data_IF_377315822771
#
_entry.id   IF_377315822771
#
_cell.length_a   1.000
_cell.length_b   1.000
_cell.length_c   1.000
_cell.angle_alpha   90.00
_cell.angle_beta   90.00
_cell.angle_gamma   90.00
#
_symmetry.space_group_name_H-M   'P 1'
#
loop_
_entity.id
_entity.type
_entity.pdbx_description
1 polymer ?
#
# COMPACT_ATOMS: atom_id res chain seq x y z
N UNK A 1 73.99 27.62 -43.32
CA UNK A 1 75.00 26.90 -41.98
C UNK A 1 74.86 27.10 -40.37
N UNK A 2 75.09 25.63 -40.02
CA UNK A 2 74.69 25.73 -38.80
C UNK A 2 73.63 25.40 -38.38
N UNK A 3 73.49 24.00 -37.91
CA UNK A 3 73.73 22.91 -37.48
C UNK A 3 73.14 22.60 -35.63
N UNK A 4 71.99 21.37 -35.82
CA UNK A 4 71.94 20.78 -34.25
C UNK A 4 72.77 20.56 -33.00
N UNK A 5 71.81 20.97 -31.91
CA UNK A 5 72.17 19.60 -30.86
C UNK A 5 70.30 19.49 -30.73
N UNK A 6 70.52 18.24 -31.23
CA UNK A 6 69.44 17.17 -30.22
C UNK A 6 69.79 16.71 -28.98
N UNK A 7 68.96 16.60 -27.97
CA UNK A 7 69.14 15.51 -26.99
C UNK A 7 67.89 15.53 -26.44
N UNK A 8 67.17 14.29 -26.91
CA UNK A 8 65.68 13.78 -26.51
C UNK A 8 66.91 12.16 -25.69
N UNK A 9 65.77 11.80 -24.93
CA UNK A 9 66.00 10.71 -23.89
C UNK A 9 64.85 10.79 -22.94
N UNK A 10 63.48 10.16 -22.57
CA UNK A 10 63.04 8.92 -23.01
C UNK A 10 61.72 8.95 -21.73
N UNK A 11 60.43 8.84 -22.90
CA UNK A 11 60.09 7.66 -22.66
C UNK A 11 59.76 6.49 -21.59
N UNK A 12 59.16 6.46 -20.63
CA UNK A 12 58.69 5.90 -19.58
C UNK A 12 57.37 5.93 -19.05
N UNK A 13 56.14 5.04 -19.57
CA UNK A 13 54.89 4.20 -18.74
C UNK A 13 54.67 5.08 -17.71
N UNK A 14 53.16 5.65 -18.44
CA UNK A 14 51.41 4.74 -18.43
C UNK A 14 51.62 4.79 -16.65
N UNK A 15 50.36 5.62 -16.39
CA UNK A 15 49.15 5.36 -15.26
C UNK A 15 49.42 3.94 -14.68
N UNK A 16 48.70 4.19 -13.86
CA UNK A 16 47.23 3.92 -13.16
C UNK A 16 47.30 5.28 -11.77
N UNK A 17 46.74 6.16 -12.38
CA UNK A 17 46.10 6.93 -11.05
C UNK A 17 44.57 5.84 -10.53
N UNK A 18 44.98 5.21 -9.75
CA UNK A 18 43.83 5.05 -9.06
C UNK A 18 42.43 5.88 -8.45
N UNK A 19 42.29 6.56 -9.83
CA UNK A 19 40.45 7.10 -9.30
C UNK A 19 39.99 5.62 -8.87
N UNK A 20 39.67 5.95 -7.32
CA UNK A 20 38.07 4.94 -6.63
C UNK A 20 37.32 5.98 -7.07
N UNK A 21 36.83 6.05 -8.71
CA UNK A 21 35.19 6.08 -8.59
C UNK A 21 34.44 5.58 -8.03
N UNK A 22 33.79 6.47 -6.77
CA UNK A 22 32.73 6.37 -6.39
C UNK A 22 31.40 7.48 -6.82
N UNK A 23 30.90 6.51 -7.69
CA UNK A 23 29.60 7.35 -7.90
C UNK A 23 28.45 8.02 -7.44
N UNK A 24 28.79 9.01 -7.18
CA UNK A 24 28.00 10.23 -6.21
C UNK A 24 26.28 10.18 -7.14
N UNK A 25 25.47 10.42 -7.12
CA UNK A 25 24.02 10.65 -7.77
C UNK A 25 24.28 11.67 -8.36
N UNK A 26 24.45 11.60 -10.01
CA UNK A 26 24.22 12.59 -10.90
C UNK A 26 22.93 13.04 -10.91
N UNK A 27 22.15 14.52 -10.02
CA UNK A 27 20.63 14.59 -10.36
C UNK A 27 21.19 15.47 -11.94
N UNK A 28 20.38 14.95 -12.60
CA UNK A 28 20.77 15.10 -14.04
C UNK A 28 19.60 16.72 -13.93
N UNK A 29 19.64 17.41 -14.83
CA UNK A 29 18.98 18.76 -15.50
C UNK A 29 17.75 18.37 -15.86
N UNK A 30 16.99 18.57 -15.18
CA UNK A 30 15.21 17.94 -15.47
C UNK A 30 15.37 18.99 -16.96
N UNK A 31 15.50 17.71 -18.15
CA UNK A 31 14.81 17.88 -19.64
C UNK A 31 13.18 17.94 -19.17
N UNK A 32 12.86 19.16 -19.65
CA UNK A 32 11.32 19.17 -20.36
C UNK A 32 10.85 17.67 -20.34
N UNK A 33 9.83 17.55 -19.34
CA UNK A 33 9.30 16.24 -19.22
C UNK A 33 8.58 15.96 -20.41
N UNK A 34 7.56 15.55 -21.10
CA UNK A 34 7.18 15.63 -22.04
C UNK A 34 5.85 14.92 -21.43
N UNK A 35 4.97 15.69 -20.48
CA UNK A 35 3.38 15.21 -20.45
C UNK A 35 3.20 13.28 -19.74
N UNK A 36 3.12 13.29 -18.88
CA UNK A 36 2.97 12.47 -17.70
C UNK A 36 1.41 11.95 -18.36
N UNK A 37 1.07 12.15 -19.62
CA UNK A 37 -0.52 11.75 -20.38
C UNK A 37 -0.01 10.60 -21.39
N UNK A 38 1.51 10.94 -22.08
CA UNK A 38 1.44 9.63 -23.00
C UNK A 38 1.79 8.05 -22.31
N UNK A 39 2.82 7.93 -21.46
CA UNK A 39 3.01 6.63 -20.77
C UNK A 39 1.70 6.40 -19.99
N UNK A 40 0.65 7.33 -19.54
CA UNK A 40 -0.40 6.58 -19.50
C UNK A 40 -1.64 6.43 -20.11
N UNK A 41 -1.18 7.01 -21.16
CA UNK A 41 -2.44 6.81 -22.15
C UNK A 41 -1.88 5.34 -23.69
N UNK A 42 -0.42 5.16 -23.72
CA UNK A 42 0.10 3.96 -24.29
C UNK A 42 -0.93 2.82 -22.98
N UNK A 43 -1.15 2.89 -21.69
CA UNK A 43 -1.02 1.78 -21.02
C UNK A 43 -2.53 1.66 -20.97
N UNK A 44 -3.38 2.98 -21.19
CA UNK A 44 -4.72 3.05 -21.52
C UNK A 44 -5.30 2.59 -22.86
N UNK A 45 -3.98 2.49 -23.92
CA UNK A 45 -4.57 2.48 -25.49
C UNK A 45 -4.17 0.59 -25.34
N UNK A 46 -2.86 0.34 -24.78
CA UNK A 46 -3.33 -1.43 -24.72
C UNK A 46 -4.05 -2.35 -24.19
N UNK A 47 -4.61 -0.92 -22.90
CA UNK A 47 -5.54 -1.97 -22.26
C UNK A 47 -6.89 -1.77 -22.82
N UNK A 48 -7.59 -0.56 -23.72
CA UNK A 48 -9.13 -0.53 -24.37
C UNK A 48 -7.95 -1.63 -25.66
N UNK A 49 -7.61 -1.71 -26.04
CA UNK A 49 -6.80 -2.89 -27.38
C UNK A 49 -6.81 -4.44 -26.97
N UNK A 50 -6.88 -4.47 -25.87
CA UNK A 50 -6.82 -6.03 -25.06
C UNK A 50 -8.23 -6.16 -24.71
N UNK A 51 -9.09 -5.29 -23.90
CA UNK A 51 -10.43 -5.20 -23.43
C UNK A 51 -10.96 -5.52 -24.74
N UNK A 52 -10.90 -4.65 -25.93
CA UNK A 52 -11.56 -4.87 -27.41
C UNK A 52 -11.17 -6.47 -27.87
N UNK A 53 -9.86 -6.81 -28.16
CA UNK A 53 -9.34 -8.51 -28.09
C UNK A 53 -10.25 -9.41 -27.05
N UNK A 54 -10.61 -9.19 -25.91
CA UNK A 54 -11.42 -9.89 -25.01
C UNK A 54 -12.60 -9.94 -25.04
N UNK A 55 -13.10 -9.10 -25.84
CA UNK A 55 -14.48 -8.65 -25.84
C UNK A 55 -14.79 -9.77 -27.66
N UNK A 56 -13.93 -9.48 -28.56
CA UNK A 56 -13.84 -10.10 -29.74
C UNK A 56 -13.71 -11.45 -29.39
N UNK A 57 -12.54 -12.05 -28.76
CA UNK A 57 -12.65 -13.38 -28.63
C UNK A 57 -13.81 -14.42 -27.60
N UNK A 58 -14.82 -13.36 -26.50
CA UNK A 58 -15.59 -13.79 -26.16
C UNK A 58 -16.69 -13.62 -26.59
N UNK A 59 -16.88 -13.05 -28.07
CA UNK A 59 -18.21 -12.82 -29.03
C UNK A 59 -18.18 -13.80 -30.13
N UNK A 60 -16.74 -14.34 -30.51
CA UNK A 60 -16.38 -15.48 -31.34
C UNK A 60 -16.36 -17.08 -30.44
N UNK A 61 -16.16 -17.54 -29.35
CA UNK A 61 -15.93 -17.81 -28.51
C UNK A 61 -16.96 -18.25 -27.83
N UNK A 62 -18.39 -17.63 -27.52
CA UNK A 62 -19.67 -18.33 -26.75
C UNK A 62 -20.51 -19.02 -27.66
N UNK A 63 -19.82 -19.72 -29.36
CA UNK A 63 -20.50 -20.55 -30.08
C UNK A 63 -19.94 -22.17 -29.19
N UNK A 64 -18.91 -22.41 -28.69
CA UNK A 64 -18.11 -22.97 -28.15
C UNK A 64 -18.16 -23.36 -26.84
N UNK A 65 -18.81 -23.13 -26.00
CA UNK A 65 -19.01 -22.74 -24.44
C UNK A 65 -20.28 -23.83 -24.18
N UNK A 66 -21.31 -23.74 -25.51
CA UNK A 66 -23.14 -24.08 -25.05
C UNK A 66 -22.62 -25.41 -25.43
N UNK A 67 -22.29 -26.21 -26.32
CA UNK A 67 -21.66 -27.41 -26.73
C UNK A 67 -20.90 -28.44 -25.36
N UNK A 68 -20.42 -27.69 -25.13
CA UNK A 68 -19.44 -28.20 -23.59
C UNK A 68 -20.03 -28.30 -22.55
N UNK A 69 -20.67 -27.11 -22.09
CA UNK A 69 -21.78 -26.81 -20.91
C UNK A 69 -23.11 -27.73 -21.06
N UNK A 70 -23.64 -27.99 -22.25
CA UNK A 70 -24.59 -29.15 -22.66
C UNK A 70 -24.02 -30.44 -22.23
N UNK A 71 -22.75 -30.66 -22.86
CA UNK A 71 -22.41 -32.19 -22.42
C UNK A 71 -22.02 -32.59 -20.90
N UNK A 72 -21.56 -31.16 -20.47
CA UNK A 72 -21.12 -31.00 -19.03
C UNK A 72 -22.84 -31.39 -18.25
N UNK A 73 -23.56 -30.37 -18.55
CA UNK A 73 -24.86 -30.94 -17.89
C UNK A 73 -25.57 -32.51 -18.02
N UNK A 74 -25.40 -32.67 -19.01
CA UNK A 74 -25.52 -34.35 -19.92
C UNK A 74 -24.97 -35.05 -18.70
N UNK A 75 -23.78 -34.59 -18.79
CA UNK A 75 -22.52 -35.92 -17.87
C UNK A 75 -23.42 -36.10 -16.11
N UNK A 76 -23.62 -34.31 -15.55
CA UNK A 76 -23.77 -34.09 -14.45
C UNK A 76 -25.50 -34.97 -14.13
N UNK A 77 -26.22 -34.39 -15.20
CA UNK A 77 -27.52 -35.30 -15.08
C UNK A 77 -27.38 -37.05 -14.75
N UNK A 78 -26.30 -37.48 -15.28
CA UNK A 78 -26.12 -38.94 -15.44
C UNK A 78 -25.68 -39.30 -13.77
N UNK A 79 -24.42 -38.30 -13.44
CA UNK A 79 -24.40 -38.59 -12.32
C UNK A 79 -25.55 -38.54 -11.18
N UNK A 80 -26.21 -37.92 -11.25
CA UNK A 80 -27.04 -37.21 -10.34
C UNK A 80 -28.27 -38.15 -10.16
N UNK A 81 -28.67 -39.16 -11.61
CA UNK A 81 -29.28 -40.05 -11.81
C UNK A 81 -29.09 -41.43 -11.26
N UNK A 82 -27.62 -41.51 -10.98
CA UNK A 82 -26.60 -42.79 -9.96
C UNK A 82 -26.71 -42.15 -8.75
N UNK A 83 -26.43 -41.07 -8.45
CA UNK A 83 -26.68 -41.10 -7.29
C UNK A 83 -27.86 -41.21 -6.68
N UNK A 84 -29.09 -40.43 -6.94
CA UNK A 84 -30.65 -40.73 -6.39
C UNK A 84 -30.88 -42.53 -6.68
N UNK A 85 -30.71 -43.18 -7.34
CA UNK A 85 -30.52 -44.21 -7.56
C UNK A 85 -30.17 -45.40 -6.45
N UNK A 86 -29.35 -44.79 -5.70
CA UNK A 86 -27.94 -45.80 -4.65
C UNK A 86 -28.42 -45.36 -3.27
N UNK A 87 -29.64 -44.54 -2.68
CA UNK A 87 -29.65 -44.32 -0.98
C UNK A 87 -30.77 -45.52 -0.76
N UNK A 88 -29.84 -46.79 -0.57
CA UNK A 88 -30.76 -47.48 0.04
C UNK A 88 -29.35 -48.68 0.66
N UNK A 89 -28.50 -48.28 1.42
CA UNK A 89 -27.58 -49.17 1.62
C UNK A 89 -26.63 -48.54 2.87
N UNK A 90 -26.48 -48.81 4.31
CA UNK A 90 -25.45 -49.21 5.33
C UNK A 90 -24.69 -48.03 5.94
N UNK A 91 -24.94 -48.08 7.18
CA UNK A 91 -24.39 -47.26 8.10
C UNK A 91 -22.87 -48.07 8.18
N UNK A 92 -21.78 -47.12 8.23
CA UNK A 92 -20.81 -47.69 8.87
C UNK A 92 -19.64 -46.24 9.30
N UNK A 93 -19.29 -46.63 10.65
CA UNK A 93 -18.16 -45.64 11.74
C UNK A 93 -16.84 -45.42 11.27
N UNK A 94 -16.78 -43.84 11.96
CA UNK A 94 -15.46 -44.21 12.72
C UNK A 94 -13.96 -43.44 11.85
N UNK A 95 -13.04 -42.74 12.61
CA UNK A 95 -11.63 -42.66 12.36
C UNK A 95 -10.78 -41.65 11.57
N UNK A 96 -10.10 -40.64 12.46
CA UNK A 96 -9.45 -39.59 13.11
C UNK A 96 -8.67 -39.27 11.76
N UNK A 97 -8.23 -38.07 11.17
CA UNK A 97 -7.14 -37.59 10.76
C UNK A 97 -6.16 -37.68 9.63
N UNK A 98 -5.69 -37.19 8.42
CA UNK A 98 -4.22 -36.80 8.36
C UNK A 98 -3.90 -35.27 7.64
N UNK A 99 -3.14 -34.83 8.05
CA UNK A 99 -2.34 -33.69 7.15
C UNK A 99 -3.00 -32.87 6.17
N UNK A 100 -3.08 -31.77 6.36
CA UNK A 100 -3.32 -30.91 5.40
C UNK A 100 -1.75 -29.98 4.91
N UNK A 101 -1.53 -30.40 4.08
CA UNK A 101 -0.09 -29.81 3.06
C UNK A 101 -0.48 -29.80 1.56
N UNK A 102 -1.23 -28.86 1.16
CA UNK A 102 -1.91 -27.88 -0.24
C UNK A 102 -1.36 -26.97 -0.42
N UNK A 103 -0.62 -26.10 -0.92
CA UNK A 103 -0.46 -25.51 -2.33
C UNK A 103 -1.55 -24.71 -2.91
N UNK A 104 -1.30 -23.61 -2.97
CA UNK A 104 -1.94 -22.35 -3.69
C UNK A 104 -2.70 -22.67 -4.58
N UNK A 105 -4.05 -22.49 -3.78
CA UNK A 105 -4.95 -22.36 -5.02
C UNK A 105 -5.72 -20.83 -4.60
N UNK A 106 -5.73 -19.46 -5.59
CA UNK A 106 -5.94 -18.47 -6.05
C UNK A 106 -7.06 -18.28 -5.49
N UNK A 107 -8.02 -18.43 -4.16
CA UNK A 107 -9.17 -17.49 -4.11
C UNK A 107 -8.59 -16.14 -3.13
N UNK A 108 -9.13 -15.33 -3.50
CA UNK A 108 -9.09 -13.83 -2.10
C UNK A 108 -10.06 -13.74 -1.31
N UNK A 109 -9.88 -14.13 -0.40
CA UNK A 109 -10.48 -14.11 1.23
C UNK A 109 -10.37 -13.82 2.22
N UNK A 110 -10.11 -12.57 2.17
CA UNK A 110 -8.85 -11.66 3.01
C UNK A 110 -9.21 -11.25 3.98
N UNK A 111 -10.38 -10.30 3.54
CA UNK A 111 -10.69 -8.79 4.19
C UNK A 111 -12.29 -8.58 4.63
N UNK A 112 -12.72 -10.08 4.87
CA UNK A 112 -14.05 -9.93 5.57
C UNK A 112 -13.99 -11.02 6.99
N UNK A 113 -15.12 -10.31 7.57
CA UNK A 113 -15.02 -11.10 8.92
C UNK A 113 -15.33 -12.17 8.81
N UNK A 114 -14.72 -13.08 9.09
CA UNK A 114 -15.52 -14.38 9.10
C UNK A 114 -16.75 -14.93 9.65
N UNK A 115 -17.95 -14.66 9.48
CA UNK A 115 -19.09 -14.61 9.97
C UNK A 115 -20.03 -16.33 9.57
N UNK A 116 -20.07 -16.92 10.88
CA UNK A 116 -20.17 -18.28 10.80
C UNK A 116 -22.22 -18.59 9.67
N UNK A 117 -22.23 -17.49 8.79
CA UNK A 117 -23.24 -18.19 7.97
C UNK A 117 -23.29 -18.35 6.45
N UNK A 118 -22.01 -18.58 6.16
CA UNK A 118 -22.02 -18.44 4.18
C UNK A 118 -22.18 -19.93 3.85
N UNK A 119 -23.05 -20.71 4.08
CA UNK A 119 -23.49 -22.04 3.69
C UNK A 119 -25.31 -22.27 3.89
N UNK A 120 -26.18 -21.52 4.21
CA UNK A 120 -27.43 -21.48 4.25
C UNK A 120 -27.82 -21.06 3.13
N UNK A 121 -27.83 -22.42 2.01
CA UNK A 121 -29.17 -21.94 1.21
C UNK A 121 -30.62 -22.02 1.63
N UNK A 122 -30.93 -21.58 1.89
CA UNK A 122 -32.51 -21.08 2.09
C UNK A 122 -33.25 -21.13 1.17
N UNK A 123 -34.11 -22.78 1.22
CA UNK A 123 -34.85 -22.96 -0.11
C UNK A 123 -36.27 -22.86 0.43
N UNK A 124 -36.72 -21.99 0.00
CA UNK A 124 -38.23 -21.77 0.31
C UNK A 124 -39.15 -22.64 0.36
N UNK A 125 -39.93 -23.56 0.67
CA UNK A 125 -40.41 -24.41 0.21
C UNK A 125 -41.62 -23.65 -0.41
N UNK A 126 -41.61 -23.76 -1.88
CA UNK A 126 -42.88 -23.66 -2.81
C UNK A 126 -43.65 -24.08 -2.49
N UNK A 127 -44.78 -23.76 -1.92
CA UNK A 127 -46.13 -24.62 -1.78
C UNK A 127 -46.95 -24.58 -3.23
N UNK A 128 -46.47 -25.97 -4.15
CA UNK A 128 -47.33 -26.43 -5.10
C UNK A 128 -48.97 -26.36 -4.76
N UNK A 129 -49.55 -25.18 -5.06
CA UNK A 129 -51.18 -25.58 -4.27
C UNK A 129 -51.93 -26.38 -5.63
N UNK A 130 -51.73 -28.05 -5.06
CA UNK A 130 -52.76 -29.07 -5.36
C UNK A 130 -53.45 -28.82 -4.07
N UNK A 131 -55.13 -28.56 -4.52
CA UNK A 131 -55.73 -28.92 -3.07
C UNK A 131 -56.34 -30.05 -3.26
N UNK A 132 -55.81 -30.98 -2.47
CA UNK A 132 -56.41 -32.09 -1.94
C UNK A 132 -57.00 -31.75 -0.75
N UNK A 133 -58.52 -31.51 -0.04
CA UNK A 133 -58.65 -31.76 0.87
C UNK A 133 -58.57 -32.59 1.67
N UNK A 134 -57.39 -32.66 2.99
CA UNK A 134 -57.17 -33.84 3.66
C UNK A 134 -58.20 -33.26 4.40
N UNK A 135 -59.28 -33.71 4.71
CA UNK A 135 -60.05 -33.51 5.88
C UNK A 135 -59.17 -34.05 7.39
N UNK A 136 -59.31 -32.85 8.15
CA UNK A 136 -58.65 -32.75 9.19
C UNK A 136 -59.35 -33.42 10.04
N UNK A 137 -58.79 -34.85 10.42
CA UNK A 137 -59.04 -35.83 11.35
C UNK A 137 -58.29 -35.05 12.59
N UNK A 138 -58.81 -34.40 13.65
CA UNK A 138 -58.70 -33.69 14.85
C UNK A 138 -57.88 -34.70 15.89
N UNK A 139 -56.65 -35.25 15.16
CA UNK A 139 -55.59 -36.37 16.10
C UNK A 139 -55.79 -34.75 17.57
N UNK A 140 -56.47 -34.62 18.33
CA UNK A 140 -56.55 -34.11 19.52
C UNK A 140 -55.20 -34.28 20.26
N UNK A 141 -54.41 -32.95 19.99
CA UNK A 141 -52.68 -33.60 20.49
C UNK A 141 -53.20 -33.36 22.38
N UNK A 142 -52.78 -34.07 23.20
CA UNK A 142 -52.71 -34.70 24.52
C UNK A 142 -52.10 -33.50 24.88
N UNK A 143 -53.54 -32.40 26.10
CA UNK A 143 -52.99 -31.36 26.19
C UNK A 143 -52.01 -30.97 27.05
N UNK A 144 -50.90 -32.32 27.75
CA UNK A 144 -49.79 -32.06 28.18
C UNK A 144 -48.62 -31.90 27.46
N UNK A 145 -48.94 -32.51 26.01
CA UNK A 145 -47.96 -32.84 24.71
C UNK A 145 -48.10 -31.00 24.62
N UNK A 146 -48.99 -30.76 24.10
CA UNK A 146 -49.34 -28.86 23.53
C UNK A 146 -49.03 -28.25 24.56
N UNK A 147 -48.81 -28.07 26.07
CA UNK A 147 -48.15 -27.87 26.97
C UNK A 147 -46.77 -27.83 27.40
N UNK A 148 -46.19 -28.79 26.98
CA UNK A 148 -44.80 -28.98 26.54
C UNK A 148 -43.80 -28.32 25.72
N UNK A 149 -44.63 -28.41 24.40
CA UNK A 149 -44.34 -27.89 23.30
C UNK A 149 -44.66 -26.46 23.35
N UNK A 150 -45.78 -25.66 24.01
CA UNK A 150 -45.84 -24.57 24.34
C UNK A 150 -44.31 -23.96 25.37
N UNK A 151 -44.09 -24.41 26.58
CA UNK A 151 -43.20 -24.49 27.18
C UNK A 151 -41.76 -24.40 26.57
N UNK A 152 -41.61 -25.22 25.86
CA UNK A 152 -40.43 -25.54 25.01
C UNK A 152 -40.42 -24.15 24.13
N UNK A 153 -41.34 -24.01 23.92
CA UNK A 153 -41.53 -22.74 22.79
C UNK A 153 -40.89 -21.55 23.10
N UNK A 154 -41.73 -20.91 24.40
CA UNK A 154 -41.05 -19.98 25.10
C UNK A 154 -39.74 -19.76 26.04
N UNK A 155 -39.60 -20.82 26.11
CA UNK A 155 -38.11 -21.04 26.56
C UNK A 155 -36.87 -21.20 25.63
N UNK A 156 -37.04 -21.15 24.49
CA UNK A 156 -36.77 -21.02 22.76
C UNK A 156 -36.28 -19.27 22.41
N UNK A 157 -37.75 -19.26 22.66
CA UNK A 157 -37.96 -17.36 22.23
C UNK A 157 -36.76 -16.64 23.63
N UNK A 158 -37.24 -16.85 24.73
CA UNK A 158 -36.67 -16.15 25.46
C UNK A 158 -35.36 -16.11 25.56
N UNK A 159 -34.85 -17.28 25.51
CA UNK A 159 -33.06 -18.06 24.39
C UNK A 159 -33.09 -16.79 23.34
N UNK A 160 -33.54 -16.94 22.26
CA UNK A 160 -33.77 -15.94 21.13
C UNK A 160 -33.38 -14.35 21.83
N UNK A 161 -34.54 -13.91 22.21
CA UNK A 161 -34.55 -12.39 22.64
C UNK A 161 -33.59 -12.30 23.25
N UNK A 162 -32.79 -13.06 24.09
CA UNK A 162 -31.15 -12.81 24.72
C UNK A 162 -30.53 -12.67 23.77
N UNK A 163 -30.80 -13.56 23.04
CA UNK A 163 -29.19 -13.53 22.14
C UNK A 163 -29.07 -12.23 20.68
N UNK A 164 -30.38 -12.25 20.31
CA UNK A 164 -30.37 -10.69 19.85
C UNK A 164 -30.24 -9.24 20.18
N UNK A 165 -31.00 -9.65 21.88
CA UNK A 165 -30.19 -8.38 22.69
C UNK A 165 -28.75 -8.17 22.75
N UNK A 166 -28.07 -9.57 22.66
CA UNK A 166 -26.62 -9.40 22.97
C UNK A 166 -25.68 -9.23 21.53
N UNK A 167 -26.66 -9.46 20.55
CA UNK A 167 -26.04 -9.17 19.08
C UNK A 167 -26.24 -7.68 19.04
N UNK A 168 -27.66 -6.99 19.30
CA UNK A 168 -27.76 -5.90 19.45
C UNK A 168 -26.52 -4.52 20.14
N UNK A 169 -26.20 -5.14 21.07
CA UNK A 169 -25.52 -4.27 21.73
C UNK A 169 -23.46 -4.58 21.08
N UNK A 170 -23.62 -5.32 21.13
CA UNK A 170 -22.17 -5.92 20.07
C UNK A 170 -22.13 -4.95 18.85
N UNK A 171 -23.55 -4.91 18.02
CA UNK A 171 -23.39 -4.02 17.32
C UNK A 171 -23.04 -2.48 17.26
N UNK A 172 -24.20 -2.49 18.55
CA UNK A 172 -24.32 -0.82 19.11
C UNK A 172 -22.61 0.30 19.48
N UNK A 173 -21.74 -1.29 20.51
CA UNK A 173 -20.50 -0.79 20.28
C UNK A 173 -19.47 -1.17 19.12
N UNK A 174 -19.90 -1.84 17.64
CA UNK A 174 -19.05 -2.23 16.76
C UNK A 174 -18.93 -0.86 15.97
N UNK A 175 -20.20 -0.12 15.87
CA UNK A 175 -20.85 0.90 15.31
C UNK A 175 -19.79 2.27 15.93
N UNK A 176 -19.68 2.17 17.42
CA UNK A 176 -19.11 3.42 17.92
C UNK A 176 -17.45 3.20 17.91
N UNK A 177 -17.01 2.00 17.61
CA UNK A 177 -15.51 1.91 17.63
C UNK A 177 -15.31 2.10 16.16
N UNK A 178 -16.17 2.20 15.20
CA UNK A 178 -15.91 2.82 13.92
C UNK A 178 -15.81 4.13 13.61
N UNK A 179 -16.82 5.08 14.52
CA UNK A 179 -16.84 6.36 14.68
C UNK A 179 -15.54 6.60 14.84
N UNK A 180 -14.68 6.12 16.26
CA UNK A 180 -13.84 6.35 16.96
C UNK A 180 -12.40 6.36 15.71
N UNK A 181 -12.63 5.68 14.65
CA UNK A 181 -11.93 4.65 14.23
C UNK A 181 -11.54 5.66 12.74
N UNK A 182 -12.61 6.22 12.37
CA UNK A 182 -12.97 7.43 11.32
C UNK A 182 -12.58 8.50 11.42
N UNK A 183 -13.05 9.04 12.78
CA UNK A 183 -11.81 10.74 13.39
C UNK A 183 -11.02 10.12 13.48
N UNK A 184 -10.32 9.45 13.91
CA UNK A 184 -8.92 8.62 14.23
C UNK A 184 -7.99 8.86 12.81
N UNK A 185 -8.77 8.88 11.97
CA UNK A 185 -8.25 8.93 10.28
C UNK A 185 -8.22 10.15 10.28
N UNK A 186 -9.58 10.50 10.02
CA UNK A 186 -9.39 11.73 9.43
C UNK A 186 -8.26 12.90 10.06
N UNK A 187 -8.18 12.73 11.83
CA UNK A 187 -7.56 13.66 12.29
C UNK A 187 -5.96 13.75 11.83
N UNK A 188 -5.71 12.00 11.61
CA UNK A 188 -4.10 11.94 10.83
C UNK A 188 -4.30 12.31 9.40
N UNK A 189 -5.40 12.66 8.60
CA UNK A 189 -5.09 12.76 6.91
C UNK A 189 -5.07 14.77 7.03
N UNK A 190 -5.74 15.24 8.05
CA UNK A 190 -5.87 16.34 8.01
C UNK A 190 -4.36 17.07 8.70
N UNK A 191 -3.51 16.08 9.63
CA UNK A 191 -2.29 16.53 9.62
C UNK A 191 -1.36 16.16 8.94
N UNK A 192 -1.07 15.13 7.79
CA UNK A 192 -0.73 14.99 6.55
C UNK A 192 -0.74 16.17 5.89
N UNK A 193 -1.89 16.51 5.45
CA UNK A 193 -2.24 17.82 4.30
C UNK A 193 -1.46 19.15 4.94
N UNK A 194 -1.92 18.93 6.60
CA UNK A 194 -0.71 20.16 7.38
C UNK A 194 0.31 20.22 6.92
N UNK A 195 1.06 19.23 6.91
CA UNK A 195 2.15 18.76 7.01
C UNK A 195 2.89 18.97 5.52
N UNK A 196 2.41 18.74 4.46
CA UNK A 196 2.33 18.68 3.04
C UNK A 196 2.56 20.19 2.71
N UNK A 197 1.34 20.93 3.21
CA UNK A 197 1.23 22.25 3.02
C UNK A 197 2.21 22.92 3.60
N UNK A 198 3.20 22.64 4.94
CA UNK A 198 4.68 23.54 5.23
C UNK A 198 5.40 23.19 4.57
N UNK A 199 5.75 22.03 3.91
CA UNK A 199 6.69 21.66 3.32
C UNK A 199 6.81 22.18 2.18
N UNK A 200 5.41 22.28 1.10
CA UNK A 200 5.53 23.18 0.19
C UNK A 200 5.99 24.84 0.08
N UNK A 201 5.37 25.50 1.42
CA UNK A 201 6.00 26.78 2.02
C UNK A 201 7.22 26.65 1.93
N UNK A 202 7.86 25.84 2.70
CA UNK A 202 9.36 25.99 2.68
C UNK A 202 10.08 25.68 1.51
N UNK A 203 9.50 24.90 0.60
CA UNK A 203 10.45 24.50 -0.59
C UNK A 203 10.49 25.54 -1.40
N UNK A 204 9.31 26.47 -1.31
CA UNK A 204 8.94 27.66 -2.76
C UNK A 204 10.17 28.59 -1.46
N UNK A 205 10.21 28.93 -0.57
CA UNK A 205 10.96 29.79 0.08
C UNK A 205 12.95 29.26 -0.07
N UNK A 206 12.97 27.96 -0.09
CA UNK A 206 13.98 27.51 -0.33
C UNK A 206 14.80 27.82 -1.96
N UNK A 207 13.61 27.76 -2.50
CA UNK A 207 14.00 27.71 -4.18
C UNK A 207 14.33 29.36 -4.39
N UNK A 208 13.55 30.22 -3.61
CA UNK A 208 13.35 31.90 -3.51
C UNK A 208 14.58 32.32 -3.01
N UNK A 209 15.15 31.51 -1.89
CA UNK A 209 16.47 32.02 -1.64
C UNK A 209 17.73 31.16 -2.69
N UNK A 210 17.89 30.03 -2.94
CA UNK A 210 18.70 29.56 -4.12
C UNK A 210 18.49 30.39 -5.36
N UNK A 211 17.66 31.48 -5.58
CA UNK A 211 17.68 31.93 -6.63
C UNK A 211 18.76 32.96 -6.62
N UNK A 212 18.01 33.87 -5.48
CA UNK A 212 18.58 35.12 -5.12
C UNK A 212 20.18 34.91 -4.74
N UNK A 213 20.78 33.52 -4.33
CA UNK A 213 22.12 33.70 -4.26
C UNK A 213 22.82 33.66 -5.23
N UNK A 214 22.04 32.56 -5.94
CA UNK A 214 22.67 32.33 -7.75
C UNK A 214 22.69 33.64 -8.20
N UNK A 215 21.61 34.91 -8.21
CA UNK A 215 21.80 36.05 -8.91
C UNK A 215 22.86 37.28 -8.05
N UNK A 216 23.55 36.95 -6.82
CA UNK A 216 23.83 37.83 -6.30
C UNK A 216 25.47 37.34 -6.86
N UNK A 217 25.64 35.77 -6.69
CA UNK A 217 26.89 35.28 -7.24
C UNK A 217 27.31 35.88 -8.29
N UNK A 218 25.90 35.99 -9.58
CA UNK A 218 26.14 36.51 -11.10
C UNK A 218 26.36 38.27 -10.86
N UNK A 219 25.82 38.76 -9.84
CA UNK A 219 26.37 40.36 -10.09
C UNK A 219 27.88 40.38 -9.02
N UNK A 220 28.38 39.59 -7.87
CA UNK A 220 29.50 39.66 -7.58
C UNK A 220 30.23 39.39 -8.76
N UNK A 221 30.18 38.37 -9.52
CA UNK A 221 30.79 37.90 -10.56
C UNK A 221 31.27 39.04 -11.70
N UNK A 222 30.11 39.85 -11.93
CA UNK A 222 30.41 40.68 -12.94
C UNK A 222 30.82 42.29 -12.46
N UNK A 223 30.60 42.24 -11.07
CA UNK A 223 32.00 43.37 -10.85
C UNK A 223 33.45 43.37 -10.24
N UNK A 224 33.08 41.56 -10.04
CA UNK A 224 34.65 41.37 -10.05
C UNK A 224 35.21 41.39 -11.43
N UNK A 225 34.11 41.26 -12.89
CA UNK A 225 35.37 41.81 -13.96
C UNK A 225 35.21 43.34 -14.34
N UNK A 226 34.52 43.79 -13.61
CA UNK A 226 35.04 44.95 -13.74
C UNK A 226 36.06 45.85 -13.25
N UNK A 227 36.03 45.20 -11.99
CA UNK A 227 37.27 45.52 -11.06
C UNK A 227 38.38 45.55 -11.08
N UNK A 228 38.61 44.32 -12.01
CA UNK A 228 39.72 43.46 -12.31
C UNK A 228 40.62 44.53 -12.94
N UNK A 229 39.86 45.37 -13.72
CA UNK A 229 40.90 46.67 -14.70
C UNK A 229 41.18 47.91 -13.56
N UNK A 230 40.82 48.04 -12.40
CA UNK A 230 41.13 48.82 -11.42
C UNK A 230 42.01 48.51 -10.30
N UNK A 231 41.93 46.94 -9.77
CA UNK A 231 42.34 46.66 -8.73
C UNK A 231 43.80 46.02 -9.24
N UNK A 232 44.89 46.97 -8.51
CA UNK A 232 46.50 45.94 -8.89
C UNK A 232 46.37 44.65 -7.34
N UNK A 233 46.99 44.01 -8.49
CA UNK A 233 47.18 42.28 -7.84
C UNK A 233 47.80 42.03 -6.65
N UNK A 234 49.04 43.48 -6.01
CA UNK A 234 49.95 43.45 -5.08
C UNK A 234 49.80 44.28 -3.41
N UNK A 235 48.42 44.85 -3.34
CA UNK A 235 48.85 45.91 -2.95
C UNK A 235 47.61 45.65 -1.49
N UNK A 236 47.32 44.18 -1.09
CA UNK A 236 47.02 44.17 0.67
C UNK A 236 47.39 42.90 1.21
N UNK A 237 48.52 42.51 1.43
CA UNK A 237 49.43 41.21 1.68
C UNK A 237 48.37 41.29 2.97
N UNK A 238 48.40 41.99 4.11
CA UNK A 238 47.63 41.95 5.63
C UNK A 238 46.73 42.00 5.51
N UNK A 239 45.30 42.45 4.23
CA UNK A 239 43.91 42.10 3.77
C UNK A 239 44.27 40.62 3.71
N UNK A 240 44.82 40.17 2.48
CA UNK A 240 45.34 38.61 2.29
C UNK A 240 45.46 37.57 3.84
N UNK A 241 45.77 38.19 4.54
CA UNK A 241 46.26 37.48 5.61
C UNK A 241 45.39 37.59 6.90
N UNK A 242 44.53 38.49 7.27
CA UNK A 242 43.32 38.80 7.79
C UNK A 242 42.37 38.01 7.18
N UNK A 243 42.31 37.93 5.75
CA UNK A 243 41.00 36.73 5.04
C UNK A 243 41.25 35.53 5.83
N UNK A 244 42.93 35.23 5.02
CA UNK A 244 43.50 33.43 5.22
C UNK A 244 42.85 32.96 7.48
N UNK A 245 43.15 34.40 8.89
CA UNK A 245 43.25 33.72 9.34
C UNK A 245 40.88 33.38 9.97
N UNK A 246 40.40 34.42 9.19
CA UNK A 246 38.93 34.98 9.05
C UNK A 246 38.23 33.24 8.73
N UNK A 247 38.91 32.99 7.80
CA UNK A 247 38.33 31.73 7.05
C UNK A 247 38.84 30.19 8.24
N UNK A 248 39.96 30.52 8.76
CA UNK A 248 40.25 29.40 9.61
C UNK A 248 39.36 29.03 10.62
N UNK A 249 39.29 30.90 11.46
CA UNK A 249 38.46 30.47 12.44
C UNK A 249 36.61 30.46 12.42
N UNK A 250 36.55 30.58 11.04
CA UNK A 250 35.26 30.41 10.49
C UNK A 250 34.94 29.12 10.28
N UNK A 251 36.07 28.01 9.68
CA UNK A 251 36.11 26.71 9.71
C UNK A 251 35.49 26.18 10.86
N UNK A 252 36.63 26.72 12.30
CA UNK A 252 36.33 26.26 13.67
C UNK A 252 34.69 26.26 14.31
N UNK A 253 34.21 27.48 13.79
CA UNK A 253 33.06 27.85 14.25
C UNK A 253 32.29 26.77 13.59
N UNK A 254 32.05 26.79 12.37
CA UNK A 254 31.37 25.94 11.76
C UNK A 254 31.33 24.19 12.13
N UNK A 255 32.32 23.47 12.23
CA UNK A 255 32.77 22.81 12.80
C UNK A 255 31.99 22.38 14.21
N UNK A 256 32.30 23.31 14.97
CA UNK A 256 31.78 23.64 16.54
C UNK A 256 30.31 22.96 16.09
N UNK A 257 30.01 24.54 15.28
CA UNK A 257 27.93 24.35 15.07
C UNK A 257 27.97 22.90 14.53
N UNK A 258 28.31 22.03 14.10
CA UNK A 258 28.01 21.24 13.24
C UNK A 258 28.26 19.65 14.21
N UNK A 259 28.92 19.82 15.21
CA UNK A 259 29.36 18.96 16.21
C UNK A 259 28.28 19.37 17.74
N UNK A 260 27.52 20.93 17.58
CA UNK A 260 26.44 20.91 18.16
C UNK A 260 24.97 20.65 17.73
N UNK A 261 24.54 20.86 16.45
CA UNK A 261 23.96 19.88 16.15
C UNK A 261 24.03 18.43 16.28
N UNK A 262 24.82 18.14 16.00
CA UNK A 262 24.62 16.18 15.87
C UNK A 262 24.51 15.74 17.51
N UNK A 263 25.18 16.76 18.26
CA UNK A 263 24.54 16.22 19.80
C UNK A 263 23.14 16.74 19.87
N UNK A 264 22.63 17.67 19.66
CA UNK A 264 21.24 17.52 20.33
C UNK A 264 20.27 16.54 19.05
N UNK A 265 20.73 16.27 18.03
CA UNK A 265 19.93 15.09 17.27
C UNK A 265 20.23 13.72 17.80
N UNK A 266 21.14 13.86 18.57
CA UNK A 266 21.19 12.73 19.26
C UNK A 266 20.17 12.33 20.52
N UNK A 267 19.94 13.31 21.02
CA UNK A 267 19.43 13.75 22.49
C UNK A 267 17.79 13.40 21.84
N UNK A 268 17.62 13.96 21.13
CA UNK A 268 16.04 13.92 20.59
C UNK A 268 16.00 12.10 20.02
N UNK A 269 16.60 11.12 19.52
CA UNK A 269 16.61 9.84 19.16
C UNK A 269 16.70 9.24 20.84
N UNK A 270 17.52 10.05 21.75
CA UNK A 270 17.32 8.86 22.91
C UNK A 270 15.64 9.43 23.64
N UNK A 271 15.33 10.08 23.58
CA UNK A 271 14.36 10.93 24.34
C UNK A 271 13.15 10.00 23.92
N UNK A 272 13.33 9.18 22.67
CA UNK A 272 11.99 8.30 22.36
C UNK A 272 11.80 6.86 22.94
N UNK A 273 12.59 6.18 23.64
CA UNK A 273 13.28 5.48 24.59
C UNK A 273 12.99 5.60 25.99
N UNK A 274 11.94 5.65 26.64
CA UNK A 274 11.66 5.32 27.52
C UNK A 274 10.64 4.13 27.83
N UNK A 275 10.68 3.32 28.59
CA UNK A 275 9.81 2.15 28.65
C UNK A 275 8.86 2.51 29.50
N UNK A 276 7.43 2.71 28.74
CA UNK A 276 6.24 2.74 29.79
C UNK A 276 6.54 1.38 31.09
N UNK A 277 6.98 1.81 32.32
CA UNK A 277 6.73 1.09 33.17
C UNK A 277 5.03 1.13 33.42
N UNK A 278 4.79 -0.55 33.13
CA UNK A 278 3.30 -0.80 33.19
C UNK A 278 3.13 -0.64 35.42
N UNK A 279 2.20 0.10 35.69
CA UNK A 279 1.59 -0.27 36.67
C UNK A 279 0.85 -1.30 36.79
N UNK A 280 1.30 -2.36 37.96
CA UNK A 280 0.36 -3.67 38.18
C UNK A 280 0.84 -3.82 39.65
#
# INVERSE_FOLDING_TARGET
MSTLHTLGFGHGQTSPSFLTSYPSPRFQKPTPIPLSSEITEDNKDVLIERLNDLVLRLSKEHSLEDKVVTKIHKEVDGIEGLLKGDSSSRKTSAGLNLEVESRWDGSDTFWGPITPTRSIRMTIPMKASAQKEVELEEKSMSPKIAARIAKEAEELATSLAKGVAELQTRREEADRIHDLLVTKVEAGAERILFLEYRIAEMEDDFEANQSELKFLRMQMRALETQCYEYIPRERDEELAESIKNWKIDWEDIDRRSKARRKKCLKVSHIGDKEPVLSVS
#
